data_IF_528897068817
#
_entry.id   IF_528897068817
#
_cell.length_a   1.000
_cell.length_b   1.000
_cell.length_c   1.000
_cell.angle_alpha   90.00
_cell.angle_beta   90.00
_cell.angle_gamma   90.00
#
_symmetry.space_group_name_H-M   'P 1'
#
loop_
_entity.id
_entity.type
_entity.pdbx_description
1 polymer ?
#
# COMPACT_ATOMS: atom_id res chain seq x y z
N UNK A 1 5.56 7.06 4.79
CA UNK A 1 5.20 6.65 3.31
C UNK A 1 4.09 6.20 2.70
N UNK A 2 3.21 6.25 2.00
CA UNK A 2 2.02 5.40 1.43
C UNK A 2 2.26 5.16 0.13
N UNK A 3 1.58 4.13 -0.50
CA UNK A 3 1.76 3.42 -1.78
C UNK A 3 0.38 2.98 -1.99
N UNK A 4 -0.02 2.50 -3.29
CA UNK A 4 -0.99 1.88 -3.96
C UNK A 4 -0.44 0.49 -5.20
N UNK A 5 -0.87 -0.55 -4.54
CA UNK A 5 -0.11 -1.04 -5.86
C UNK A 5 -1.63 -2.19 -6.41
N UNK A 6 -1.38 -2.09 -7.73
CA UNK A 6 -2.51 -2.96 -8.42
C UNK A 6 -2.89 -4.90 -7.96
N UNK A 7 -1.24 -5.32 -7.66
CA UNK A 7 -1.16 -6.35 -7.91
C UNK A 7 -0.23 -6.58 -6.69
N UNK A 8 0.14 -7.23 -5.50
CA UNK A 8 1.16 -8.04 -4.75
C UNK A 8 1.85 -9.40 -5.40
N UNK A 9 1.75 -9.66 -6.72
CA UNK A 9 2.69 -10.61 -7.04
C UNK A 9 3.71 -10.73 -7.50
N UNK A 10 4.26 -9.06 -7.53
CA UNK A 10 5.48 -8.49 -7.71
C UNK A 10 6.63 -8.57 -6.69
N UNK A 11 5.74 -7.96 -5.73
CA UNK A 11 6.59 -7.90 -4.48
C UNK A 11 6.70 -9.11 -3.29
N UNK A 12 6.05 -9.94 -4.00
CA UNK A 12 6.08 -11.50 -3.28
C UNK A 12 7.19 -12.28 -4.58
N UNK A 13 7.00 -11.87 -5.36
CA UNK A 13 8.31 -12.94 -6.98
C UNK A 13 9.54 -11.53 -6.22
N UNK A 14 9.53 -10.43 -5.89
CA UNK A 14 10.48 -9.89 -5.02
C UNK A 14 11.42 -10.62 -3.72
N UNK A 15 10.51 -11.37 -2.87
CA UNK A 15 10.50 -11.50 -1.67
C UNK A 15 10.55 -9.92 -0.83
N UNK A 16 10.34 -9.21 -1.41
CA UNK A 16 9.81 -7.85 -0.53
C UNK A 16 9.00 -7.71 0.37
N UNK A 17 8.07 -9.23 0.40
CA UNK A 17 6.69 -9.54 1.36
C UNK A 17 7.01 -10.46 1.82
N UNK A 18 6.23 -10.64 3.25
CA UNK A 18 6.45 -12.25 3.18
C UNK A 18 5.79 -13.64 2.80
N UNK A 19 6.31 -14.71 2.43
CA UNK A 19 5.73 -15.68 1.79
C UNK A 19 4.16 -15.98 2.27
N UNK A 20 3.64 -15.66 3.44
CA UNK A 20 2.95 -15.60 4.26
C UNK A 20 2.01 -14.99 3.90
N UNK A 21 1.96 -13.72 3.99
CA UNK A 21 1.45 -12.35 3.18
C UNK A 21 0.14 -12.63 1.58
N UNK A 22 1.91 -13.18 0.72
CA UNK A 22 1.16 -13.26 -0.50
C UNK A 22 0.21 -14.24 -0.69
N UNK A 23 0.08 -15.12 -0.14
CA UNK A 23 -0.96 -16.16 -0.06
C UNK A 23 -2.27 -16.00 0.14
N UNK A 24 -2.20 -14.71 0.68
CA UNK A 24 -3.86 -14.01 0.52
C UNK A 24 -4.34 -13.53 -0.38
N UNK A 25 -3.14 -12.85 -1.18
CA UNK A 25 -2.99 -11.96 -2.14
C UNK A 25 -3.69 -12.31 -3.58
N UNK A 26 -3.10 -13.37 -3.85
CA UNK A 26 -3.77 -14.15 -4.48
C UNK A 26 -5.48 -13.92 -5.43
N UNK A 27 -5.97 -14.08 -3.98
CA UNK A 27 -7.67 -14.28 -4.11
C UNK A 27 -8.54 -12.99 -4.18
N UNK A 28 -7.62 -11.79 -4.12
CA UNK A 28 -8.30 -10.60 -3.61
C UNK A 28 -8.51 -9.39 -4.89
N UNK A 29 -9.47 -9.20 -5.72
CA UNK A 29 -9.64 -8.49 -7.10
C UNK A 29 -9.34 -6.90 -6.15
N UNK A 30 -8.46 -6.78 -4.88
CA UNK A 30 -8.74 -5.73 -4.06
C UNK A 30 -7.17 -4.76 -4.28
N UNK A 31 -7.24 -3.38 -4.62
CA UNK A 31 -5.88 -3.06 -4.54
C UNK A 31 -5.57 -2.67 -3.53
N UNK A 32 -4.36 -2.98 -2.88
CA UNK A 32 -3.59 -3.01 -1.76
C UNK A 32 -2.63 -1.55 -1.39
N UNK A 33 -3.43 -0.88 -0.20
CA UNK A 33 -2.49 0.19 0.17
C UNK A 33 -1.40 -0.17 1.10
N UNK A 34 -0.06 0.23 1.40
CA UNK A 34 0.91 -0.34 1.38
C UNK A 34 1.98 0.59 2.66
N UNK A 35 2.68 0.52 3.39
CA UNK A 35 3.60 1.04 3.68
C UNK A 35 5.06 0.51 4.25
N UNK A 36 5.59 1.15 4.36
CA UNK A 36 7.05 1.18 5.29
C UNK A 36 7.29 1.19 7.05
N UNK A 37 6.95 -0.24 7.49
CA UNK A 37 7.35 -0.53 9.13
C UNK A 37 8.35 -0.86 9.36
N UNK A 38 9.22 -0.59 9.95
CA UNK A 38 10.26 -1.33 10.48
C UNK A 38 11.76 -1.65 9.18
N UNK A 39 11.62 -1.20 8.06
CA UNK A 39 12.38 -1.64 7.16
C UNK A 39 11.82 -2.71 5.95
N UNK A 40 10.18 -3.08 6.53
CA UNK A 40 9.84 -4.00 5.61
C UNK A 40 8.46 -3.31 4.90
N UNK A 41 7.70 -4.11 3.47
CA UNK A 41 7.01 -3.41 3.33
C UNK A 41 5.63 -4.50 3.84
N UNK A 42 4.52 -3.36 4.86
CA UNK A 42 3.29 -3.65 5.23
C UNK A 42 2.08 -3.16 4.54
N UNK A 43 0.69 -4.12 4.45
CA UNK A 43 -0.33 -3.80 4.03
C UNK A 43 -0.83 -2.89 5.06
N UNK A 44 -0.84 -1.30 4.80
CA UNK A 44 -1.87 -0.91 5.51
C UNK A 44 -3.46 -0.62 5.56
N UNK A 45 -3.84 -0.70 4.07
CA UNK A 45 -4.88 -0.84 3.53
C UNK A 45 -5.62 -2.02 2.06
N UNK A 46 -6.73 -2.27 2.31
CA UNK A 46 -7.53 -2.43 0.90
C UNK A 46 -8.46 -1.63 0.04
N UNK A 47 -8.34 -1.10 -0.79
CA UNK A 47 -9.32 -0.72 -2.07
C UNK A 47 -9.83 -1.28 -2.89
N UNK A 48 -11.20 -1.20 -3.21
CA UNK A 48 -12.12 -1.79 -4.37
C UNK A 48 -11.50 -1.24 -6.03
N UNK A 49 -10.85 0.25 -5.96
CA UNK A 49 -11.11 0.83 -7.06
C UNK A 49 -9.64 1.47 -7.13
N UNK A 50 -9.16 2.19 -7.95
CA UNK A 50 -7.89 2.80 -7.74
C UNK A 50 -8.20 4.70 -7.31
N UNK A 51 -9.58 5.12 -7.56
CA UNK A 51 -9.79 6.74 -7.49
C UNK A 51 -9.81 6.57 -5.73
N UNK A 52 -10.66 5.48 -5.54
CA UNK A 52 -10.91 5.37 -3.65
C UNK A 52 -9.42 5.29 -3.09
N UNK A 53 -8.00 4.40 -4.00
CA UNK A 53 -6.89 4.75 -3.10
C UNK A 53 -6.08 5.64 -3.48
N UNK A 54 -6.44 6.49 -4.39
CA UNK A 54 -6.03 8.36 -4.63
C UNK A 54 -6.52 8.78 -3.45
N UNK A 55 -7.61 8.53 -2.99
CA UNK A 55 -8.54 9.42 -2.27
C UNK A 55 -8.02 9.10 -0.54
N UNK A 56 -7.34 8.18 -0.49
CA UNK A 56 -6.76 7.92 0.63
C UNK A 56 -5.32 8.31 0.79
N UNK A 57 -4.27 8.55 -0.50
CA UNK A 57 -3.23 8.89 -0.67
C UNK A 57 -3.36 10.57 -0.79
N UNK A 58 -4.58 11.45 -1.04
CA UNK A 58 -4.29 12.30 -0.45
C UNK A 58 -4.92 12.80 0.79
N UNK A 59 -5.69 11.88 1.36
CA UNK A 59 -6.04 11.94 2.59
C UNK A 59 -4.86 11.92 3.56
N UNK A 60 -3.97 11.08 3.13
CA UNK A 60 -2.64 10.65 4.14
C UNK A 60 -1.50 12.12 4.27
N UNK A 61 -1.57 12.51 3.25
CA UNK A 61 -0.87 14.04 2.58
C UNK A 61 -1.57 14.69 3.59
N UNK A 62 -2.47 15.02 3.07
CA UNK A 62 -2.76 16.74 4.24
C UNK A 62 -3.23 16.24 5.85
N UNK A 63 -3.53 15.08 6.29
CA UNK A 63 -3.25 14.84 7.30
C UNK A 63 -1.51 14.82 7.89
N UNK A 64 -0.54 14.62 6.74
CA UNK A 64 0.53 15.09 7.81
C UNK A 64 1.74 15.88 7.36
N UNK A 65 1.06 17.18 6.74
CA UNK A 65 1.78 18.57 6.24
C UNK A 65 1.36 19.43 6.56
N UNK A 66 1.71 20.01 7.60
CA UNK A 66 1.90 21.57 7.01
C UNK A 66 3.30 21.71 6.39
N UNK A 67 2.92 21.90 4.59
CA UNK A 67 3.87 21.79 4.28
C UNK A 67 4.77 23.26 4.09
N UNK A 68 4.53 23.99 4.62
CA UNK A 68 4.94 25.18 4.96
C UNK A 68 6.54 25.62 5.03
N UNK A 69 7.11 24.35 5.95
CA UNK A 69 8.40 24.05 6.67
C UNK A 69 9.61 23.63 6.14
N UNK A 70 9.26 23.00 4.51
CA UNK A 70 9.98 21.89 3.69
C UNK A 70 11.13 23.00 3.05
#
# INVERSE_FOLDING_TARGET
MLGILDTMKYLVLGGRVSKATAAVADILQIKSLLTFRDGEVVREGLVRTYSRGMDRLYEFVENRLNIQDL
#
